data_IF_759850978403
#
_entry.id   IF_759850978403
#
_cell.length_a   1.000
_cell.length_b   1.000
_cell.length_c   1.000
_cell.angle_alpha   90.00
_cell.angle_beta   90.00
_cell.angle_gamma   90.00
#
_symmetry.space_group_name_H-M   'P 1'
#
loop_
_entity.id
_entity.type
_entity.pdbx_description
1 polymer ?
#
# COMPACT_ATOMS: atom_id res chain seq x y z
N UNK A 1 -9.48 12.74 3.08
CA UNK A 1 -9.81 13.87 2.12
C UNK A 1 -11.17 13.76 1.80
N UNK A 2 -12.52 12.98 1.59
CA UNK A 2 -13.62 13.37 1.44
C UNK A 2 -14.34 13.62 2.78
N UNK A 3 -13.93 13.60 3.69
CA UNK A 3 -14.53 14.08 4.99
C UNK A 3 -14.13 15.47 5.46
N UNK A 4 -12.67 15.81 5.16
CA UNK A 4 -12.49 17.20 5.24
C UNK A 4 -12.91 18.24 4.72
N UNK A 5 -13.31 17.43 2.72
CA UNK A 5 -14.20 18.51 2.30
C UNK A 5 -15.89 18.61 2.34
N UNK A 6 -16.66 17.35 3.36
CA UNK A 6 -17.85 17.71 3.44
C UNK A 6 -18.32 18.48 4.63
N UNK A 7 -16.75 18.22 5.61
CA UNK A 7 -16.61 19.78 6.87
C UNK A 7 -16.56 21.22 6.16
N UNK A 8 -16.06 21.12 4.91
CA UNK A 8 -15.92 22.13 4.48
C UNK A 8 -17.39 22.76 3.83
N UNK A 9 -17.89 22.31 3.13
CA UNK A 9 -18.97 22.70 2.38
C UNK A 9 -20.20 22.79 3.49
N UNK A 10 -20.33 22.11 5.08
CA UNK A 10 -20.96 22.61 5.79
C UNK A 10 -20.56 23.70 6.49
N UNK A 11 -19.35 24.14 6.40
CA UNK A 11 -18.72 25.63 7.24
C UNK A 11 -19.35 26.64 6.48
N UNK A 12 -18.93 25.82 4.68
CA UNK A 12 -19.61 27.31 4.19
C UNK A 12 -21.21 27.29 3.91
N UNK A 13 -21.83 26.56 4.57
CA UNK A 13 -23.41 27.01 4.42
C UNK A 13 -23.91 27.65 5.54
N UNK A 14 -23.20 26.93 6.60
CA UNK A 14 -23.44 27.88 7.61
C UNK A 14 -23.02 29.41 7.88
N UNK A 15 -21.87 29.50 6.92
CA UNK A 15 -21.65 31.02 6.27
C UNK A 15 -22.46 31.87 5.70
N UNK A 16 -23.58 30.89 5.21
CA UNK A 16 -24.35 31.53 4.52
C UNK A 16 -25.25 32.60 4.93
N UNK A 17 -25.82 34.22 4.50
CA UNK A 17 -26.43 35.13 5.25
C UNK A 17 -27.97 34.47 5.09
N UNK A 18 -28.48 33.53 4.84
CA UNK A 18 -29.70 32.82 4.72
C UNK A 18 -29.85 31.90 6.32
N UNK A 19 -28.58 31.26 6.93
CA UNK A 19 -28.73 31.30 8.32
C UNK A 19 -29.25 32.29 9.27
N UNK A 20 -29.25 33.69 8.78
CA UNK A 20 -29.37 35.05 9.66
C UNK A 20 -30.74 35.24 9.51
N UNK A 21 -31.27 34.97 8.21
CA UNK A 21 -32.63 35.10 8.14
C UNK A 21 -33.75 33.90 8.55
N UNK A 22 -32.74 33.12 8.34
CA UNK A 22 -34.29 31.75 8.83
C UNK A 22 -33.34 30.71 9.57
N UNK A 23 -34.44 30.59 10.57
CA UNK A 23 -33.90 29.84 12.05
C UNK A 23 -34.08 28.86 11.98
N UNK A 24 -35.09 27.87 11.54
CA UNK A 24 -35.17 26.63 10.83
C UNK A 24 -34.18 26.27 9.52
N UNK A 25 -33.27 26.94 9.05
CA UNK A 25 -32.26 26.30 7.98
C UNK A 25 -30.86 26.77 8.80
N UNK A 26 -31.06 27.38 9.64
CA UNK A 26 -29.72 27.56 10.80
C UNK A 26 -29.57 26.44 11.24
N UNK A 27 -30.78 26.15 12.47
CA UNK A 27 -30.99 24.60 12.91
C UNK A 27 -30.49 23.62 12.28
N UNK A 28 -30.85 23.25 11.04
CA UNK A 28 -30.74 22.30 9.91
C UNK A 28 -28.92 22.26 9.67
N UNK A 29 -28.90 23.48 9.28
CA UNK A 29 -27.11 23.38 8.92
C UNK A 29 -26.22 23.33 10.02
N UNK A 30 -26.66 23.55 11.18
CA UNK A 30 -26.06 23.69 12.37
C UNK A 30 -25.57 21.85 12.91
N UNK A 31 -26.56 21.35 12.43
CA UNK A 31 -26.98 19.58 12.97
C UNK A 31 -25.77 18.99 12.09
N UNK A 32 -26.31 19.42 10.76
CA UNK A 32 -25.68 19.01 9.45
C UNK A 32 -23.78 19.47 10.20
N UNK A 33 -23.46 20.58 9.98
CA UNK A 33 -21.73 20.81 10.72
C UNK A 33 -21.39 19.65 11.37
N UNK A 34 -22.07 19.78 12.54
CA UNK A 34 -22.60 19.16 14.02
C UNK A 34 -21.73 17.67 13.37
N UNK A 35 -22.61 16.88 12.27
CA UNK A 35 -22.31 15.27 12.04
C UNK A 35 -21.38 15.61 11.00
N UNK A 36 -20.71 16.25 10.57
CA UNK A 36 -19.67 16.35 9.38
C UNK A 36 -18.77 16.85 10.24
N UNK A 37 -18.27 17.09 11.11
CA UNK A 37 -17.23 17.12 12.28
C UNK A 37 -16.92 15.67 12.71
N UNK A 38 -17.98 15.41 13.28
CA UNK A 38 -18.27 14.21 14.00
C UNK A 38 -17.42 12.83 13.13
N UNK A 39 -17.95 12.72 12.05
CA UNK A 39 -17.51 12.10 10.58
C UNK A 39 -15.81 11.85 10.35
N UNK A 40 -15.61 13.47 10.40
CA UNK A 40 -14.15 14.01 10.01
C UNK A 40 -13.31 12.93 11.14
N UNK A 41 -13.36 13.71 12.85
CA UNK A 41 -13.05 13.31 14.19
C UNK A 41 -12.96 11.65 13.61
N UNK A 42 -13.66 10.81 13.37
CA UNK A 42 -13.96 9.79 13.77
C UNK A 42 -13.06 8.92 12.38
N UNK A 43 -12.95 9.73 11.56
CA UNK A 43 -12.32 9.11 10.42
C UNK A 43 -10.55 9.33 10.53
N UNK A 44 -10.06 10.40 11.30
CA UNK A 44 -9.05 10.41 12.20
C UNK A 44 -8.89 9.46 12.75
N UNK A 45 -9.42 9.55 13.96
CA UNK A 45 -9.43 8.51 14.74
C UNK A 45 -8.98 6.91 14.18
N UNK A 46 -9.53 6.54 13.16
CA UNK A 46 -9.28 5.57 12.58
C UNK A 46 -7.76 5.37 11.29
N UNK A 47 -7.56 6.60 11.14
CA UNK A 47 -6.58 6.53 10.33
C UNK A 47 -5.15 6.48 11.87
N UNK A 48 -5.52 7.54 12.85
CA UNK A 48 -4.39 7.04 13.54
C UNK A 48 -4.22 5.96 14.56
N UNK A 49 -5.48 5.06 14.87
CA UNK A 49 -5.28 3.62 14.89
C UNK A 49 -4.55 2.67 13.80
N UNK A 50 -4.66 2.79 12.82
CA UNK A 50 -4.43 2.20 11.52
C UNK A 50 -2.91 2.31 11.18
N UNK A 51 -2.66 3.56 11.74
CA UNK A 51 -1.51 4.06 11.51
C UNK A 51 -0.18 3.34 12.88
N UNK A 52 -0.74 3.42 13.60
CA UNK A 52 -0.15 2.51 15.40
C UNK A 52 -0.10 1.31 15.07
N UNK A 53 -0.95 0.28 13.94
CA UNK A 53 -1.17 -0.64 13.88
C UNK A 53 0.08 -1.30 12.97
N UNK A 54 -0.11 -0.01 11.64
CA UNK A 54 0.72 -0.50 10.66
C UNK A 54 2.64 0.25 11.11
N UNK A 55 2.19 0.82 12.33
CA UNK A 55 3.73 1.31 12.87
C UNK A 55 4.30 0.21 13.38
N UNK A 56 3.65 -0.39 14.26
CA UNK A 56 4.10 -1.88 15.08
C UNK A 56 4.43 -2.94 14.19
N UNK A 57 4.28 -2.94 13.12
CA UNK A 57 4.16 -4.03 11.89
C UNK A 57 5.47 -3.62 11.39
N UNK A 58 5.82 -2.26 11.41
CA UNK A 58 7.14 -1.56 10.45
C UNK A 58 8.23 -1.79 11.58
N UNK A 59 8.10 -1.29 12.67
CA UNK A 59 8.97 -1.95 13.84
C UNK A 59 9.78 -3.38 13.35
N UNK A 60 8.67 -4.12 13.17
CA UNK A 60 9.21 -5.87 13.31
C UNK A 60 9.95 -5.87 12.27
N UNK A 61 9.03 -5.28 11.33
CA UNK A 61 10.51 -5.48 9.61
C UNK A 61 11.67 -5.08 10.32
N UNK A 62 11.89 -4.08 10.90
CA UNK A 62 13.66 -3.37 11.05
C UNK A 62 14.26 -3.88 12.81
N UNK A 63 13.13 -4.36 13.61
CA UNK A 63 13.88 -5.17 14.48
C UNK A 63 14.54 -6.39 14.47
N UNK A 64 14.62 -6.94 13.40
CA UNK A 64 15.45 -8.36 12.98
C UNK A 64 16.45 -7.90 11.51
N UNK A 65 17.35 -7.01 11.29
CA UNK A 65 18.23 -6.22 10.17
C UNK A 65 18.76 -8.02 9.62
N UNK A 66 19.38 -8.54 10.61
CA UNK A 66 20.01 -10.11 10.36
C UNK A 66 19.04 -10.58 9.72
N UNK A 67 17.82 -11.25 9.67
CA UNK A 67 16.98 -12.04 9.29
C UNK A 67 16.39 -11.43 7.72
N UNK A 68 16.21 -9.62 7.47
CA UNK A 68 15.83 -9.03 6.24
C UNK A 68 17.49 -8.98 5.58
N UNK A 69 18.72 -9.63 5.96
CA UNK A 69 19.90 -9.53 4.86
C UNK A 69 19.99 -11.14 4.59
N UNK A 70 19.52 -12.14 5.73
CA UNK A 70 19.10 -13.65 4.84
C UNK A 70 18.11 -13.43 4.11
N UNK A 71 17.21 -13.09 3.94
CA UNK A 71 16.09 -12.78 3.26
C UNK A 71 16.89 -12.27 1.79
N UNK A 72 17.51 -11.07 1.89
CA UNK A 72 17.88 -10.54 0.79
C UNK A 72 18.82 -11.48 0.11
N UNK A 73 19.70 -12.32 0.62
CA UNK A 73 21.12 -13.09 0.76
C UNK A 73 20.20 -14.32 -0.25
N UNK A 74 19.01 -14.91 0.63
CA UNK A 74 18.05 -16.39 -0.04
C UNK A 74 17.65 -15.94 -1.60
N UNK A 75 17.14 -14.47 -0.98
CA UNK A 75 16.23 -14.18 -3.09
C UNK A 75 17.35 -14.18 -4.15
N UNK A 76 18.90 -13.74 -3.79
CA UNK A 76 19.62 -13.16 -4.74
C UNK A 76 20.62 -14.66 -4.99
N UNK A 77 20.41 -15.43 -4.03
CA UNK A 77 20.55 -17.04 -4.36
C UNK A 77 19.92 -17.74 -5.70
N UNK A 78 18.50 -17.66 -5.52
CA UNK A 78 17.51 -17.96 -5.59
C UNK A 78 17.76 -17.45 -7.05
N UNK A 79 17.95 -16.15 -7.48
CA UNK A 79 17.90 -15.58 -8.89
C UNK A 79 18.74 -16.18 -9.60
N UNK A 80 20.23 -16.54 -9.05
CA UNK A 80 21.15 -16.87 -9.80
C UNK A 80 21.44 -18.20 -10.08
N UNK A 81 20.50 -19.05 -8.99
CA UNK A 81 19.92 -20.71 -9.35
C UNK A 81 19.80 -20.20 -10.65
N UNK A 82 18.56 -19.92 -10.67
CA UNK A 82 17.34 -19.74 -11.97
C UNK A 82 18.72 -19.42 -12.95
N UNK A 83 19.25 -18.69 -13.21
CA UNK A 83 19.44 -17.80 -14.11
C UNK A 83 20.94 -19.00 -14.57
N UNK A 84 21.86 -19.73 -13.71
CA UNK A 84 22.62 -20.68 -14.16
C UNK A 84 21.95 -22.24 -14.79
N UNK A 85 20.43 -22.38 -13.97
CA UNK A 85 19.75 -23.21 -14.56
C UNK A 85 19.00 -23.16 -15.86
N UNK A 86 18.69 -21.86 -16.27
CA UNK A 86 18.54 -21.87 -17.61
C UNK A 86 19.47 -21.78 -18.36
N UNK A 87 20.68 -21.91 -18.21
CA UNK A 87 22.09 -22.06 -18.66
C UNK A 87 22.25 -23.33 -19.33
N UNK A 88 22.17 -24.41 -18.17
CA UNK A 88 22.35 -26.24 -17.86
C UNK A 88 21.27 -26.08 -18.85
N UNK A 89 20.14 -26.14 -19.36
CA UNK A 89 18.80 -26.53 -19.80
C UNK A 89 19.25 -25.86 -21.37
N UNK A 90 19.91 -25.01 -21.56
CA UNK A 90 20.06 -24.18 -23.12
C UNK A 90 21.46 -24.97 -23.74
N UNK A 91 22.38 -25.79 -22.45
CA UNK A 91 23.27 -26.65 -22.80
C UNK A 91 23.24 -28.24 -23.02
N UNK A 92 22.02 -28.83 -22.15
CA UNK A 92 21.47 -30.06 -22.68
C UNK A 92 20.81 -29.81 -23.97
N UNK A 93 20.06 -28.90 -24.08
CA UNK A 93 19.59 -28.97 -25.78
C UNK A 93 20.82 -28.72 -26.95
N UNK A 94 21.73 -28.10 -26.70
CA UNK A 94 22.90 -27.77 -27.72
C UNK A 94 23.57 -29.60 -27.75
N UNK A 95 23.71 -30.26 -26.45
CA UNK A 95 24.32 -31.22 -27.09
C UNK A 95 23.61 -32.63 -27.44
N UNK A 96 22.11 -32.38 -27.45
CA UNK A 96 21.26 -33.01 -28.14
C UNK A 96 20.70 -32.60 -29.65
N UNK A 97 21.79 -31.61 -30.16
CA UNK A 97 21.96 -31.40 -31.84
C UNK A 97 22.74 -32.37 -32.10
N UNK A 98 22.26 -33.24 -33.16
CA UNK A 98 23.12 -33.85 -34.20
C UNK A 98 24.54 -33.82 -34.56
N UNK A 99 25.02 -32.61 -34.41
CA UNK A 99 26.70 -32.61 -34.93
C UNK A 99 27.24 -32.58 -33.36
N UNK A 100 27.11 -32.65 -32.31
CA UNK A 100 27.56 -32.71 -31.02
C UNK A 100 27.45 -34.48 -30.58
N UNK A 101 26.59 -34.77 -31.32
CA UNK A 101 26.83 -36.49 -31.25
C UNK A 101 27.89 -37.30 -32.05
N UNK A 102 28.15 -36.54 -33.19
CA UNK A 102 29.11 -37.07 -33.97
C UNK A 102 30.41 -37.19 -33.64
N UNK A 103 30.60 -36.11 -32.72
CA UNK A 103 32.07 -35.90 -32.73
C UNK A 103 32.64 -37.02 -30.91
N UNK A 104 31.70 -37.26 -30.55
CA UNK A 104 31.89 -37.91 -29.22
C UNK A 104 32.27 -39.59 -29.10
N UNK A 105 32.07 -39.78 -30.99
CA UNK A 105 32.13 -41.41 -30.87
C UNK A 105 33.56 -41.28 -32.23
N UNK A 106 34.29 -40.34 -32.29
CA UNK A 106 35.18 -40.55 -32.91
C UNK A 106 36.37 -40.49 -32.52
#
# INVERSE_FOLDING_TARGET
AMSKSAVKISSDLLSNPLCEQEPSFLEMVTAFDTAMKRMDSFNQEKVTMGLAEEGETGVFSNVFPSLNMAVKRREQTLQDYKRLQSKVEKYEEKERTGPVLAKLHQ
#
